data_IF_583784017701
#
_entry.id   IF_583784017701
#
_cell.length_a   1.000
_cell.length_b   1.000
_cell.length_c   1.000
_cell.angle_alpha   90.00
_cell.angle_beta   90.00
_cell.angle_gamma   90.00
#
_symmetry.space_group_name_H-M   'P 1'
#
loop_
_entity.id
_entity.type
_entity.pdbx_description
1 polymer ?
#
# COMPACT_ATOMS: atom_id res chain seq x y z
N UNK A 1 -2.21 -7.61 18.82
CA UNK A 1 -1.15 -6.48 17.77
C UNK A 1 -1.61 -7.52 16.45
N UNK A 2 -2.29 -6.68 15.74
CA UNK A 2 -3.02 -7.37 14.77
C UNK A 2 -1.40 -6.76 13.59
N UNK A 3 -1.66 -8.39 12.52
CA UNK A 3 -0.72 -8.31 11.10
C UNK A 3 -1.45 -8.29 10.05
N UNK A 4 -1.40 -7.30 9.50
CA UNK A 4 -2.38 -7.02 8.24
C UNK A 4 -1.27 -7.21 6.82
N UNK A 5 -1.73 -7.65 6.31
CA UNK A 5 -1.15 -8.22 5.10
C UNK A 5 -1.86 -7.56 3.84
N UNK A 6 -0.89 -6.66 3.17
CA UNK A 6 -2.04 -6.08 1.89
C UNK A 6 -1.12 -6.71 0.81
N UNK A 7 -2.21 -7.14 -0.41
CA UNK A 7 -1.43 -7.98 -1.31
C UNK A 7 -1.60 -6.95 -3.05
N UNK A 8 -0.80 -6.63 -3.31
CA UNK A 8 -0.64 -5.43 -4.39
C UNK A 8 -0.18 -3.96 -3.58
N UNK A 9 0.78 -3.46 -4.14
CA UNK A 9 1.00 -1.94 -3.59
C UNK A 9 0.42 -0.36 -4.93
N UNK A 10 -0.57 -1.22 -5.46
CA UNK A 10 -1.34 -0.33 -6.74
C UNK A 10 -2.03 0.89 -5.58
N UNK A 11 -2.34 1.36 -5.82
CA UNK A 11 -3.60 2.93 -5.79
C UNK A 11 -4.72 2.37 -4.12
N UNK A 12 -5.39 1.03 -4.70
CA UNK A 12 -6.24 0.23 -3.55
C UNK A 12 -5.28 0.19 -2.41
N UNK A 13 -4.35 -0.58 -2.29
CA UNK A 13 -3.00 -1.33 -1.20
C UNK A 13 -3.05 -0.15 -0.44
N UNK A 14 -2.43 0.98 -1.37
CA UNK A 14 -1.32 2.34 -0.38
C UNK A 14 -2.78 2.95 0.15
N UNK A 15 -3.99 2.93 -0.50
CA UNK A 15 -4.73 3.59 0.44
C UNK A 15 -5.34 2.86 2.09
N UNK A 16 -5.31 1.33 1.43
CA UNK A 16 -5.96 0.94 2.70
C UNK A 16 -4.96 1.01 3.99
N UNK A 17 -3.35 0.50 3.52
CA UNK A 17 -2.79 1.22 4.46
C UNK A 17 -2.49 2.09 5.20
N UNK A 18 -2.74 2.79 4.54
CA UNK A 18 -2.89 4.82 4.69
C UNK A 18 -4.06 4.57 6.37
N UNK A 19 -5.27 4.31 5.51
CA UNK A 19 -6.90 4.44 6.53
C UNK A 19 -6.28 3.22 7.39
N UNK A 20 -5.83 2.20 7.68
CA UNK A 20 -5.79 0.81 8.90
C UNK A 20 -4.76 2.54 9.28
N UNK A 21 -3.27 2.46 9.00
CA UNK A 21 -2.70 3.04 10.13
C UNK A 21 -3.62 4.33 10.79
N UNK A 22 -4.41 5.26 9.83
CA UNK A 22 -5.23 6.13 11.21
C UNK A 22 -6.23 5.38 12.04
N UNK A 23 -6.62 4.46 11.89
CA UNK A 23 -7.24 3.92 13.08
C UNK A 23 -6.83 3.46 13.82
N UNK A 24 -5.61 2.35 13.24
CA UNK A 24 -4.32 1.71 14.53
C UNK A 24 -3.20 1.96 14.05
N UNK A 25 -2.23 2.95 14.60
CA UNK A 25 -0.77 3.95 14.57
C UNK A 25 0.18 2.51 15.33
N UNK A 26 -0.41 1.77 15.87
CA UNK A 26 0.62 0.80 16.39
C UNK A 26 0.46 -0.91 15.49
N UNK A 27 -0.30 -1.14 14.68
CA UNK A 27 -0.92 -2.15 13.97
C UNK A 27 0.53 -2.96 12.82
N UNK A 28 0.81 -3.73 13.09
CA UNK A 28 1.76 -4.53 11.80
C UNK A 28 0.95 -4.26 10.16
N UNK A 29 1.59 -3.66 9.54
CA UNK A 29 1.14 -3.93 8.00
C UNK A 29 2.57 -4.17 7.13
N UNK A 30 2.01 -5.10 6.35
CA UNK A 30 3.05 -5.78 5.48
C UNK A 30 2.51 -6.25 3.88
N UNK A 31 3.34 -4.72 2.99
CA UNK A 31 2.90 -4.80 1.89
C UNK A 31 3.34 -5.81 0.67
N UNK A 32 2.71 -6.77 -0.42
CA UNK A 32 3.67 -7.46 -1.23
C UNK A 32 3.32 -7.42 -2.75
N UNK A 33 4.46 -6.74 -3.06
CA UNK A 33 3.99 -6.93 -4.36
C UNK A 33 4.84 -7.18 -5.48
N UNK A 34 4.66 -7.74 -6.57
CA UNK A 34 5.68 -8.29 -7.33
C UNK A 34 6.25 -7.10 -8.50
N UNK A 35 5.47 -5.73 -8.37
CA UNK A 35 5.81 -4.80 -9.31
C UNK A 35 7.50 -4.30 -8.91
N UNK A 36 6.92 -3.03 -7.84
CA UNK A 36 8.45 -2.01 -7.19
C UNK A 36 8.03 -2.32 -5.94
N UNK A 37 9.17 -1.74 -5.09
CA UNK A 37 8.90 -1.60 -3.75
C UNK A 37 7.60 -0.46 -3.37
N UNK A 38 7.92 0.79 -4.31
CA UNK A 38 7.31 1.48 -4.02
C UNK A 38 6.15 1.96 -4.86
N UNK A 39 4.82 2.56 -4.39
CA UNK A 39 4.11 2.77 -4.75
C UNK A 39 4.03 3.84 -5.98
N UNK A 40 3.47 3.60 -7.84
CA UNK A 40 3.53 4.84 -8.22
C UNK A 40 2.32 4.68 -8.69
N UNK A 41 2.25 6.44 -9.50
CA UNK A 41 0.37 6.37 -10.23
C UNK A 41 0.87 5.74 -11.29
N UNK A 42 0.35 4.65 -12.25
CA UNK A 42 0.24 4.28 -13.83
C UNK A 42 -0.51 5.40 -14.66
N UNK A 43 -0.92 6.44 -13.85
CA UNK A 43 -1.75 7.59 -15.26
C UNK A 43 -0.12 8.51 -15.28
N UNK A 44 0.73 8.64 -14.16
CA UNK A 44 2.06 9.41 -13.97
C UNK A 44 2.39 8.68 -15.94
N UNK A 45 2.37 7.12 -15.82
CA UNK A 45 3.44 6.85 -16.82
C UNK A 45 3.23 7.31 -18.20
N UNK A 46 2.02 8.26 -18.72
CA UNK A 46 2.01 8.73 -20.17
C UNK A 46 2.44 9.59 -20.56
N UNK A 47 3.02 10.60 -19.30
CA UNK A 47 3.93 11.71 -19.04
C UNK A 47 5.40 11.53 -18.91
N UNK A 48 6.04 10.47 -19.33
CA UNK A 48 7.48 9.65 -19.10
C UNK A 48 7.70 9.36 -20.49
#
# INVERSE_FOLDING_TARGET
MDHIVIIGNGIAGATAARHIRKLDNACRITMISEETDYFFSRTALMYV
#
